data_IF_620770460731
#
_entry.id   IF_620770460731
#
_cell.length_a   1.000
_cell.length_b   1.000
_cell.length_c   1.000
_cell.angle_alpha   90.00
_cell.angle_beta   90.00
_cell.angle_gamma   90.00
#
_symmetry.space_group_name_H-M   'P 1'
#
loop_
_entity.id
_entity.type
_entity.pdbx_description
1 polymer ?
#
# COMPACT_ATOMS: atom_id res chain seq x y z
N UNK A 1 -10.75 -9.19 -0.49
CA UNK A 1 -9.78 -8.57 0.09
C UNK A 1 -8.97 -8.23 -0.52
N UNK A 2 -8.11 -9.18 -0.43
CA UNK A 2 -7.01 -8.98 -1.43
C UNK A 2 -7.08 -8.63 -2.57
N UNK A 3 -7.99 -9.72 -3.39
CA UNK A 3 -7.99 -9.13 -4.80
C UNK A 3 -8.81 -7.28 -5.39
N UNK A 4 -9.39 -6.77 -4.08
CA UNK A 4 -9.90 -5.34 -4.03
C UNK A 4 -8.58 -4.47 -4.21
N UNK A 5 -7.60 -4.58 -2.92
CA UNK A 5 -6.58 -3.92 -2.37
C UNK A 5 -5.65 -4.17 -3.64
N UNK A 6 -5.35 -5.13 -4.19
CA UNK A 6 -4.41 -5.18 -5.62
C UNK A 6 -4.97 -4.34 -6.80
N UNK A 7 -6.26 -4.97 -6.68
CA UNK A 7 -6.74 -3.88 -8.22
C UNK A 7 -6.47 -2.23 -7.69
N UNK A 8 -6.69 -1.90 -6.74
CA UNK A 8 -6.75 -0.38 -6.97
C UNK A 8 -5.25 0.03 -6.19
N UNK A 9 -4.27 -0.98 -6.17
CA UNK A 9 -3.22 -0.89 -5.96
C UNK A 9 -2.04 -0.54 -6.89
N UNK A 10 -2.33 -1.22 -8.05
CA UNK A 10 -1.97 -1.04 -9.86
C UNK A 10 -3.03 -0.35 -10.28
N UNK A 11 -3.82 0.55 -10.50
CA UNK A 11 -4.66 1.87 -10.72
C UNK A 11 -3.62 2.67 -10.27
N UNK A 12 -3.38 2.94 -8.88
CA UNK A 12 -2.82 3.99 -7.96
C UNK A 12 -1.35 3.66 -8.76
N UNK A 13 -0.82 2.72 -9.41
CA UNK A 13 0.54 2.21 -9.46
C UNK A 13 0.87 2.88 -10.92
N UNK A 14 -0.35 2.58 -11.60
CA UNK A 14 -0.34 2.70 -13.24
C UNK A 14 -0.54 4.38 -13.80
N UNK A 15 -1.43 5.03 -12.54
CA UNK A 15 -1.28 6.47 -12.62
C UNK A 15 -0.13 7.48 -12.74
N UNK A 16 0.75 6.54 -11.42
CA UNK A 16 1.89 7.10 -11.84
C UNK A 16 3.03 6.39 -12.80
N UNK A 17 2.50 5.82 -13.88
CA UNK A 17 3.49 5.59 -14.34
C UNK A 17 4.43 4.77 -14.24
N UNK A 18 4.16 3.93 -13.21
CA UNK A 18 4.87 2.88 -12.64
C UNK A 18 4.21 1.85 -12.93
N UNK A 19 5.80 0.35 -13.02
CA UNK A 19 5.54 -1.25 -13.60
C UNK A 19 5.64 -2.36 -12.33
N UNK A 20 5.88 -1.56 -11.28
CA UNK A 20 6.51 -1.98 -9.74
C UNK A 20 5.71 -1.46 -9.03
N UNK A 21 4.73 -2.43 -8.29
CA UNK A 21 3.88 -1.76 -7.09
C UNK A 21 4.54 -2.17 -5.91
N UNK A 22 4.82 -0.74 -5.54
CA UNK A 22 5.46 -0.21 -4.51
C UNK A 22 4.27 -0.42 -2.86
N UNK A 23 5.18 -0.57 -1.83
CA UNK A 23 4.53 -0.79 -0.79
C UNK A 23 3.21 0.69 -0.26
N UNK A 24 3.99 2.07 -0.81
CA UNK A 24 3.22 3.20 -1.57
C UNK A 24 2.16 3.37 -1.47
N UNK A 25 2.15 2.35 -2.93
CA UNK A 25 0.69 2.10 -3.79
C UNK A 25 -0.40 1.61 -2.62
N UNK A 26 -0.05 0.70 -2.05
CA UNK A 26 -0.72 -0.50 -1.21
C UNK A 26 -1.75 0.69 0.26
N UNK A 27 -0.62 1.56 0.91
CA UNK A 27 -1.06 2.14 1.63
C UNK A 27 -2.13 3.25 0.65
N UNK A 28 -1.96 3.74 0.12
CA UNK A 28 -2.71 4.95 -0.71
C UNK A 28 -4.32 4.05 -1.19
N UNK A 29 -3.64 2.97 -1.86
CA UNK A 29 -5.09 2.22 -2.05
C UNK A 29 -6.08 1.85 -0.57
N UNK A 30 -5.31 1.54 0.61
CA UNK A 30 -6.00 1.32 2.02
C UNK A 30 -6.57 2.75 2.29
N UNK A 31 -6.17 4.04 1.76
CA UNK A 31 -7.00 5.35 2.24
C UNK A 31 -8.46 5.69 0.79
N UNK A 32 -7.88 4.98 -0.62
CA UNK A 32 -8.72 5.50 -1.42
C UNK A 32 -9.97 4.43 -0.75
N UNK A 33 -10.42 3.31 -0.44
CA UNK A 33 -10.68 2.35 -0.09
C UNK A 33 -11.72 2.55 1.23
N UNK A 34 -11.25 3.58 1.86
CA UNK A 34 -11.97 3.36 3.17
C UNK A 34 -11.57 3.07 3.88
N UNK A 35 -10.22 2.30 4.26
CA UNK A 35 -9.51 1.34 5.60
C UNK A 35 -8.64 2.29 6.07
N UNK A 36 -8.94 3.80 6.67
CA UNK A 36 -7.65 4.46 6.72
C UNK A 36 -7.00 3.78 8.39
N UNK A 37 -8.59 3.32 9.10
CA UNK A 37 -8.03 2.63 10.27
C UNK A 37 -6.75 1.54 10.19
N UNK A 38 -6.81 0.81 9.18
CA UNK A 38 -5.86 0.01 8.90
C UNK A 38 -3.96 0.39 8.31
N UNK A 39 -4.27 1.55 8.26
CA UNK A 39 -3.19 2.46 7.31
C UNK A 39 -2.09 2.31 8.42
N UNK A 40 -2.53 2.59 9.72
CA UNK A 40 -1.39 2.85 11.07
C UNK A 40 -1.27 1.85 11.62
N UNK A 41 -1.29 0.76 11.45
CA UNK A 41 -0.82 -0.85 11.31
C UNK A 41 0.12 -1.46 10.71
N UNK A 42 -0.39 -1.14 9.20
CA UNK A 42 0.49 -1.60 7.90
C UNK A 42 1.36 -0.48 7.93
N UNK A 43 1.61 0.89 8.66
CA UNK A 43 2.19 1.43 8.51
C UNK A 43 3.86 1.12 9.31
N UNK A 44 3.07 0.83 10.65
CA UNK A 44 3.98 0.57 11.72
C UNK A 44 4.73 -1.22 10.90
N UNK A 45 4.15 -1.95 10.67
CA UNK A 45 4.94 -3.28 10.08
C UNK A 45 5.85 -2.68 9.18
N UNK A 46 5.43 -1.93 8.27
CA UNK A 46 6.47 -1.52 7.35
C UNK A 46 7.53 -0.84 7.49
N UNK A 47 7.55 0.29 8.96
CA UNK A 47 8.84 0.73 9.10
C UNK A 47 9.52 -0.13 10.04
N UNK A 48 8.83 -1.23 10.65
CA UNK A 48 9.59 -2.42 11.84
C UNK A 48 10.39 -3.01 10.37
N UNK A 49 9.64 -3.55 9.32
CA UNK A 49 10.59 -4.26 8.22
C UNK A 49 11.78 -3.69 7.33
N UNK A 50 11.29 -2.52 7.53
CA UNK A 50 12.83 -1.70 6.53
C UNK A 50 13.69 -1.32 7.97
N UNK A 51 13.32 -1.22 9.32
CA UNK A 51 14.59 -1.31 9.92
C UNK A 51 15.21 -2.74 10.72
N UNK A 52 14.46 -3.62 10.28
CA UNK A 52 14.79 -4.49 10.32
C UNK A 52 16.22 -5.43 9.24
N UNK A 53 16.10 -4.86 8.05
CA UNK A 53 16.54 -4.97 6.72
C UNK A 53 17.99 -3.79 6.78
N UNK A 54 18.21 -2.92 7.66
CA UNK A 54 19.66 -2.12 8.30
C UNK A 54 20.50 -2.62 8.75
#
# INVERSE_FOLDING_TARGET
FINLVSSESNEVCSREDKRTIAPEHVLKALEVLGFGEYIEEVYAAYEQHKLETM
#
